data_IF_949478696328
#
_entry.id   IF_949478696328
#
_cell.length_a   1.000
_cell.length_b   1.000
_cell.length_c   1.000
_cell.angle_alpha   90.00
_cell.angle_beta   90.00
_cell.angle_gamma   90.00
#
_symmetry.space_group_name_H-M   'P 1'
#
loop_
_entity.id
_entity.type
_entity.pdbx_description
1 polymer ?
#
# COMPACT_ATOMS: atom_id res chain seq x y z
N UNK A 1 3.87 -15.12 -15.23
CA UNK A 1 4.51 -16.35 -14.47
C UNK A 1 5.39 -15.28 -14.23
N UNK A 2 6.49 -15.39 -12.61
CA UNK A 2 7.33 -14.99 -12.24
C UNK A 2 8.66 -15.54 -12.56
N UNK A 3 8.81 -15.26 -13.32
CA UNK A 3 10.44 -15.89 -14.25
C UNK A 3 11.58 -15.95 -13.10
N UNK A 4 11.73 -15.11 -12.46
CA UNK A 4 11.86 -14.87 -10.80
C UNK A 4 12.38 -15.57 -10.18
N UNK A 5 11.22 -15.95 -10.26
CA UNK A 5 10.73 -17.18 -8.69
C UNK A 5 11.06 -18.71 -9.48
N UNK A 6 10.49 -18.85 -10.75
CA UNK A 6 10.96 -19.61 -11.18
C UNK A 6 12.57 -19.84 -11.51
N UNK A 7 13.27 -19.21 -11.72
CA UNK A 7 14.60 -19.25 -11.74
C UNK A 7 15.23 -19.61 -10.50
N UNK A 8 14.73 -19.16 -9.60
CA UNK A 8 15.71 -19.39 -7.56
C UNK A 8 14.47 -21.26 -7.25
N UNK A 9 13.26 -21.04 -7.54
CA UNK A 9 13.10 -22.42 -7.48
C UNK A 9 13.61 -23.55 -8.38
N UNK A 10 13.83 -23.17 -9.55
CA UNK A 10 15.07 -24.13 -10.32
C UNK A 10 16.90 -24.28 -9.53
N UNK A 11 16.84 -23.60 -8.37
CA UNK A 11 18.23 -23.57 -7.92
C UNK A 11 19.02 -22.39 -7.88
N UNK A 12 19.11 -21.93 -8.71
CA UNK A 12 19.49 -20.59 -8.95
C UNK A 12 19.74 -19.50 -8.20
N UNK A 13 20.96 -19.41 -8.14
CA UNK A 13 21.24 -18.52 -6.70
C UNK A 13 20.95 -16.54 -7.46
N UNK A 14 20.12 -16.29 -6.20
CA UNK A 14 19.97 -14.42 -6.22
C UNK A 14 20.76 -13.51 -7.20
N UNK A 15 21.95 -13.77 -6.72
CA UNK A 15 22.87 -13.23 -7.76
C UNK A 15 22.96 -13.27 -8.77
N UNK A 16 22.83 -14.22 -9.60
CA UNK A 16 22.80 -14.56 -11.01
C UNK A 16 21.77 -14.16 -11.67
N UNK A 17 20.32 -14.52 -10.89
CA UNK A 17 18.95 -14.13 -11.83
C UNK A 17 18.82 -12.77 -11.46
N UNK A 18 19.41 -12.18 -10.34
CA UNK A 18 19.49 -10.30 -10.42
C UNK A 18 20.17 -9.93 -11.85
N UNK A 19 21.00 -10.26 -12.55
CA UNK A 19 22.28 -9.88 -13.01
C UNK A 19 21.97 -10.29 -14.22
N UNK A 20 20.65 -11.74 -14.80
CA UNK A 20 20.14 -11.61 -15.83
C UNK A 20 18.50 -10.87 -16.00
N UNK A 21 18.18 -10.39 -14.99
CA UNK A 21 17.16 -9.87 -15.03
C UNK A 21 17.09 -8.67 -15.32
N UNK A 22 18.23 -7.77 -14.75
CA UNK A 22 18.89 -6.12 -14.34
C UNK A 22 18.01 -5.78 -13.22
N UNK A 23 17.87 -6.38 -12.12
CA UNK A 23 16.88 -6.15 -11.48
C UNK A 23 17.90 -6.40 -9.70
N UNK A 24 17.59 -4.94 -8.89
CA UNK A 24 18.62 -5.19 -8.04
C UNK A 24 18.40 -6.45 -6.72
N UNK A 25 19.60 -6.91 -6.38
CA UNK A 25 19.50 -7.72 -5.53
C UNK A 25 18.53 -7.99 -4.28
N UNK A 26 18.09 -6.54 -3.62
CA UNK A 26 17.35 -6.17 -2.67
C UNK A 26 15.79 -6.19 -2.85
N UNK A 27 15.44 -5.87 -4.17
CA UNK A 27 13.90 -5.96 -4.63
C UNK A 27 13.73 -7.32 -5.28
N UNK A 28 14.67 -8.32 -5.84
CA UNK A 28 14.64 -9.67 -6.17
C UNK A 28 14.24 -10.20 -4.77
N UNK A 29 15.53 -9.82 -3.63
CA UNK A 29 15.10 -10.88 -2.34
C UNK A 29 13.67 -10.60 -1.67
N UNK A 30 12.98 -9.30 -2.06
CA UNK A 30 11.96 -9.18 -0.88
C UNK A 30 10.64 -9.81 -2.13
N UNK A 31 11.15 -9.56 -3.52
CA UNK A 31 10.14 -10.27 -4.66
C UNK A 31 9.59 -11.81 -4.32
N UNK A 32 10.94 -12.24 -4.03
CA UNK A 32 10.82 -14.45 -3.68
C UNK A 32 10.04 -14.64 -1.98
N UNK A 33 10.77 -13.78 -1.35
CA UNK A 33 10.22 -14.23 0.34
C UNK A 33 9.06 -13.44 0.54
N UNK A 34 8.30 -12.71 -0.39
CA UNK A 34 6.50 -12.42 -0.08
C UNK A 34 6.19 -14.02 -0.54
N UNK A 35 5.07 -13.56 0.40
CA UNK A 35 4.12 -14.79 0.10
C UNK A 35 3.45 -14.23 -1.02
N UNK A 36 2.51 -15.45 -1.47
CA UNK A 36 1.66 -15.27 -2.61
C UNK A 36 0.53 -14.23 -2.60
N UNK A 37 -0.07 -14.35 -0.75
CA UNK A 37 -1.04 -13.07 -0.39
C UNK A 37 -0.79 -11.96 0.21
N UNK A 38 0.66 -11.80 -0.14
CA UNK A 38 1.42 -10.59 -0.04
C UNK A 38 0.83 -9.59 -0.19
N UNK A 39 0.04 -8.23 0.70
CA UNK A 39 -0.22 -7.37 0.81
C UNK A 39 0.35 -5.98 1.08
N UNK A 40 0.59 -4.90 0.91
CA UNK A 40 1.16 -3.86 1.63
C UNK A 40 0.16 -3.24 2.28
N UNK A 41 0.57 -3.64 4.03
CA UNK A 41 -0.34 -2.91 5.00
C UNK A 41 -0.64 -1.41 4.55
N UNK A 42 0.17 -1.01 4.14
CA UNK A 42 0.66 0.97 3.88
C UNK A 42 -0.18 1.37 2.67
N UNK A 43 -1.39 0.98 1.86
CA UNK A 43 -1.90 1.11 0.81
C UNK A 43 -3.08 0.32 1.91
N UNK A 44 -3.56 -0.58 2.57
CA UNK A 44 -4.68 -0.60 3.17
C UNK A 44 -5.83 -0.28 3.75
N UNK A 45 -5.75 1.09 3.73
CA UNK A 45 -6.83 2.23 4.87
C UNK A 45 -7.33 2.96 3.88
N UNK A 46 -8.40 2.24 2.99
CA UNK A 46 -9.64 2.45 2.43
C UNK A 46 -10.64 2.13 2.78
N UNK A 47 -11.39 2.25 3.85
CA UNK A 47 -12.53 1.60 4.28
C UNK A 47 -13.30 2.56 4.09
N UNK A 48 -13.79 2.79 2.97
CA UNK A 48 -14.95 4.09 1.92
C UNK A 48 -16.02 4.11 3.20
N UNK A 49 -16.68 3.27 3.89
CA UNK A 49 -17.60 3.28 4.94
C UNK A 49 -17.25 4.24 6.06
N UNK A 50 -16.22 3.87 6.63
CA UNK A 50 -15.81 4.56 7.73
C UNK A 50 -14.74 6.26 7.78
N UNK A 51 -14.39 6.37 6.16
CA UNK A 51 -13.69 7.55 5.38
C UNK A 51 -15.34 8.05 5.70
N UNK A 52 -16.12 8.37 4.73
CA UNK A 52 -17.61 8.39 4.88
C UNK A 52 -18.21 9.11 6.35
N UNK A 53 -18.28 7.88 7.29
CA UNK A 53 -18.83 8.85 8.27
C UNK A 53 -17.55 9.99 9.00
N UNK A 54 -16.25 9.85 8.82
CA UNK A 54 -14.86 10.81 9.00
C UNK A 54 -15.35 11.79 8.17
N UNK A 55 -15.85 12.04 7.34
CA UNK A 55 -16.03 13.12 6.29
C UNK A 55 -17.08 13.51 6.58
N UNK A 56 -18.12 13.41 7.23
CA UNK A 56 -19.20 13.35 7.35
C UNK A 56 -19.23 14.40 8.99
N UNK A 57 -18.66 13.83 9.70
CA UNK A 57 -18.70 14.73 10.90
C UNK A 57 -17.54 15.58 11.25
N UNK A 58 -16.70 15.61 9.96
CA UNK A 58 -15.69 16.79 9.77
C UNK A 58 -16.67 18.39 9.29
N UNK A 59 -17.40 17.90 7.99
CA UNK A 59 -18.46 17.98 7.72
C UNK A 59 -19.51 19.45 8.62
N UNK A 60 -20.20 18.25 9.49
CA UNK A 60 -21.17 18.61 10.55
C UNK A 60 -20.34 19.51 11.71
N UNK A 61 -18.89 19.43 11.88
CA UNK A 61 -18.11 20.27 12.28
C UNK A 61 -17.76 21.67 12.37
N UNK A 62 -17.30 20.92 10.52
CA UNK A 62 -17.47 22.20 9.89
C UNK A 62 -18.78 23.70 9.99
N UNK A 63 -20.18 23.00 9.20
CA UNK A 63 -21.25 23.50 9.24
C UNK A 63 -21.15 24.42 10.67
N UNK A 64 -21.28 23.88 12.05
CA UNK A 64 -21.40 24.40 12.85
C UNK A 64 -20.99 25.03 13.81
N UNK A 65 -19.45 25.29 13.47
CA UNK A 65 -18.77 26.78 13.97
C UNK A 65 -18.86 27.26 12.90
N UNK A 66 -19.31 27.17 11.65
CA UNK A 66 -19.71 28.51 10.82
C UNK A 66 -20.60 28.89 11.29
N UNK A 67 -21.78 28.72 11.68
CA UNK A 67 -23.16 28.80 11.98
C UNK A 67 -23.04 29.34 13.14
N UNK A 68 -22.10 28.94 14.29
CA UNK A 68 -22.12 29.86 15.72
C UNK A 68 -21.24 31.02 15.13
N UNK A 69 -19.65 31.19 14.32
CA UNK A 69 -19.04 32.51 14.13
C UNK A 69 -20.16 33.26 13.59
N UNK A 70 -21.39 33.07 12.34
CA UNK A 70 -22.15 34.11 11.62
C UNK A 70 -23.28 34.56 12.79
N UNK A 71 -23.22 33.68 13.95
CA UNK A 71 -24.91 34.12 14.74
C UNK A 71 -24.06 35.48 15.85
N UNK A 72 -22.79 35.22 16.12
CA UNK A 72 -22.14 35.86 17.18
C UNK A 72 -21.36 37.13 16.26
N UNK A 73 -21.22 37.47 14.88
CA UNK A 73 -21.16 38.43 14.79
C UNK A 73 -22.32 39.59 14.35
#
# INVERSE_FOLDING_TARGET
MDSARALVAKGRGIALVSRTMGVSRAQLSLRINRSADWQDKRCNRRNDEADEEILSAILDIMGSVWETANIVR
#
